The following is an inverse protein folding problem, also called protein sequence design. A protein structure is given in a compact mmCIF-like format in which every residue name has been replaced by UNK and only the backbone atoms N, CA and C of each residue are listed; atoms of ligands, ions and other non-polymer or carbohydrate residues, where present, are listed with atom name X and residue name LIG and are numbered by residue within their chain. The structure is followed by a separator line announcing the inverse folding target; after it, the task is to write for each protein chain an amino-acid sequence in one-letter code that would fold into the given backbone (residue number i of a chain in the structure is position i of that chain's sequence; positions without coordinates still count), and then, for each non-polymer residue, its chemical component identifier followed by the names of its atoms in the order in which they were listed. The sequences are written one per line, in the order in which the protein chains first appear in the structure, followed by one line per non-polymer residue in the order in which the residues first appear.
data_IF_079209233280
#
_entry.id   IF_079209233280
#
_cell.length_a   1.000
_cell.length_b   1.000
_cell.length_c   1.000
_cell.angle_alpha   90.00
_cell.angle_beta   90.00
_cell.angle_gamma   90.00
#
_symmetry.space_group_name_H-M   'P 1'
#
loop_
_entity.id
_entity.type
_entity.pdbx_description
1 polymer ?
#
# COMPACT_ATOMS: atom_id res chain seq x y z
N UNK A 1 11.15 -4.63 -20.42
CA UNK A 1 10.55 -5.39 -19.60
C UNK A 1 10.96 -6.35 -19.26
N UNK A 2 12.17 -6.35 -18.06
CA UNK A 2 12.48 -7.70 -17.21
C UNK A 2 11.84 -8.63 -16.83
N UNK A 3 11.59 -9.45 -17.28
CA UNK A 3 10.58 -11.05 -16.93
C UNK A 3 10.62 -11.23 -15.54
N UNK A 4 9.49 -11.24 -15.18
CA UNK A 4 9.00 -10.98 -13.73
C UNK A 4 9.88 -12.72 -12.81
N UNK A 5 10.57 -13.72 -13.72
CA UNK A 5 10.94 -14.81 -12.97
C UNK A 5 12.78 -14.50 -13.48
N UNK A 6 13.21 -13.48 -14.19
CA UNK A 6 14.31 -12.66 -13.88
C UNK A 6 14.77 -12.18 -12.82
N UNK A 7 13.93 -11.10 -12.06
CA UNK A 7 13.67 -10.34 -11.42
C UNK A 7 13.77 -11.02 -10.14
N UNK A 8 13.28 -12.82 -9.87
CA UNK A 8 13.25 -12.99 -8.60
C UNK A 8 14.29 -13.84 -8.64
N UNK A 9 14.53 -14.31 -9.57
CA UNK A 9 16.22 -14.89 -9.50
C UNK A 9 16.95 -13.90 -9.36
N UNK A 10 17.40 -12.55 -9.40
CA UNK A 10 18.22 -11.72 -9.01
C UNK A 10 18.15 -11.25 -7.74
N UNK A 11 16.86 -11.30 -7.23
CA UNK A 11 16.33 -11.26 -5.91
C UNK A 11 16.63 -12.27 -4.93
N UNK A 12 16.96 -13.49 -5.49
CA UNK A 12 17.58 -14.80 -4.96
C UNK A 12 19.12 -14.69 -4.92
N UNK A 13 19.69 -13.82 -5.90
CA UNK A 13 20.86 -13.39 -5.46
C UNK A 13 21.71 -14.45 -6.51
N UNK A 14 21.02 -14.54 -8.02
CA UNK A 14 21.12 -15.75 -9.00
C UNK A 14 21.56 -14.48 -10.44
N UNK A 15 22.71 -14.82 -11.01
CA UNK A 15 22.22 -13.87 -11.53
C UNK A 15 21.61 -14.69 -12.87
N UNK A 16 20.67 -13.62 -13.84
CA UNK A 16 19.55 -14.06 -14.75
C UNK A 16 20.40 -13.75 -16.20
N UNK A 17 21.31 -13.48 -16.22
CA UNK A 17 22.26 -12.93 -17.38
C UNK A 17 22.51 -14.37 -18.25
N UNK A 18 22.39 -14.58 -19.14
CA UNK A 18 23.38 -15.06 -20.21
C UNK A 18 23.01 -15.93 -21.02
N UNK A 19 21.19 -16.68 -21.47
CA UNK A 19 20.81 -17.24 -22.15
C UNK A 19 19.13 -16.84 -22.38
N UNK A 20 19.06 -16.87 -23.71
CA UNK A 20 17.35 -16.84 -24.15
C UNK A 20 16.64 -18.16 -23.25
N UNK A 21 16.16 -18.06 -22.09
CA UNK A 21 15.74 -18.99 -21.78
C UNK A 21 14.17 -18.94 -21.53
N UNK A 22 13.69 -20.37 -21.36
CA UNK A 22 12.19 -20.19 -21.81
C UNK A 22 11.77 -19.95 -20.16
N UNK A 23 11.04 -19.30 -20.23
CA UNK A 23 9.68 -18.87 -18.80
C UNK A 23 9.90 -20.13 -18.05
N UNK A 24 9.30 -21.38 -18.60
CA UNK A 24 9.44 -22.73 -17.62
C UNK A 24 11.05 -22.84 -16.69
N UNK A 25 12.69 -22.66 -17.72
CA UNK A 25 13.35 -22.65 -17.06
C UNK A 25 13.80 -21.98 -16.30
N UNK A 26 13.23 -20.42 -16.33
CA UNK A 26 13.47 -19.25 -15.16
C UNK A 26 12.71 -19.68 -13.78
N UNK A 27 11.27 -20.10 -14.16
CA UNK A 27 10.45 -20.56 -12.81
C UNK A 27 11.42 -21.67 -12.33
N UNK A 28 11.88 -22.87 -12.71
CA UNK A 28 12.54 -23.79 -12.09
C UNK A 28 13.74 -23.32 -11.08
N UNK A 29 14.59 -22.30 -11.92
CA UNK A 29 15.71 -22.43 -11.73
C UNK A 29 15.39 -21.03 -10.02
N UNK A 30 14.11 -20.44 -10.51
CA UNK A 30 13.44 -19.89 -8.78
C UNK A 30 13.37 -20.42 -8.17
N UNK A 31 12.80 -21.60 -8.32
CA UNK A 31 12.61 -22.89 -7.05
C UNK A 31 13.88 -23.53 -6.77
N UNK A 32 14.36 -23.90 -7.37
CA UNK A 32 15.86 -24.17 -7.06
C UNK A 32 16.71 -23.44 -6.19
N UNK A 33 16.65 -21.79 -6.31
CA UNK A 33 17.38 -20.77 -5.60
C UNK A 33 16.63 -20.73 -4.57
N UNK A 34 15.33 -20.57 -4.96
CA UNK A 34 14.75 -20.53 -3.37
C UNK A 34 14.96 -21.72 -2.32
N UNK A 35 15.26 -23.11 -2.50
CA UNK A 35 14.93 -24.03 -1.57
C UNK A 35 16.49 -24.13 -1.24
N UNK A 36 18.05 -23.67 -1.92
CA UNK A 36 19.11 -23.48 -1.53
C UNK A 36 19.31 -22.74 -0.74
N UNK A 37 18.64 -21.60 -1.01
CA UNK A 37 18.76 -19.79 -0.02
C UNK A 37 17.76 -19.89 1.45
N UNK A 38 17.34 -21.29 1.46
CA UNK A 38 16.00 -21.50 2.30
C UNK A 38 14.40 -20.67 2.87
N UNK A 39 14.43 -19.74 0.87
CA UNK A 39 13.51 -19.38 1.15
C UNK A 39 12.03 -19.58 0.77
N UNK A 40 11.32 -19.61 2.05
CA UNK A 40 9.72 -20.31 1.66
C UNK A 40 8.77 -19.46 1.15
N UNK A 41 9.10 -18.03 1.06
CA UNK A 41 8.12 -17.17 0.41
C UNK A 41 8.74 -15.54 -0.28
N UNK A 42 8.03 -15.69 -1.10
CA UNK A 42 8.09 -14.72 -1.81
C UNK A 42 7.03 -13.81 -1.99
N UNK A 43 7.31 -12.18 -1.72
CA UNK A 43 6.44 -11.19 -1.87
C UNK A 43 6.86 -10.18 -2.81
N UNK A 44 5.30 -10.50 -3.80
CA UNK A 44 5.77 -9.53 -5.33
C UNK A 44 4.32 -8.18 -4.74
N UNK A 45 5.64 -6.86 -4.50
CA UNK A 45 4.57 -5.98 -3.40
C UNK A 45 4.07 -4.96 -5.16
N UNK A 46 3.27 -4.40 -5.00
CA UNK A 46 2.35 -3.53 -6.19
C UNK A 46 2.23 -4.59 -7.58
N UNK A 47 2.07 -5.43 -7.46
CA UNK A 47 1.81 -6.62 -8.27
C UNK A 47 0.68 -6.80 -8.89
N UNK A 48 -0.11 -5.67 -9.38
CA UNK A 48 -0.59 -5.24 -10.24
C UNK A 48 0.14 -5.05 -11.81
N UNK A 49 1.33 -4.27 -11.57
CA UNK A 49 1.98 -3.46 -12.53
C UNK A 49 2.27 -5.13 -12.97
N UNK A 50 2.54 -6.15 -12.84
CA UNK A 50 3.05 -7.40 -13.28
C UNK A 50 2.03 -8.00 -14.58
N UNK A 51 0.49 -7.24 -14.26
CA UNK A 51 -0.68 -7.85 -14.78
C UNK A 51 -0.75 -6.70 -16.09
N UNK A 52 -1.50 -6.68 -17.08
CA UNK A 52 -1.62 -5.78 -18.26
C UNK A 52 -3.27 -6.41 -18.80
N UNK A 53 -3.93 -5.02 -18.65
CA UNK A 53 -5.24 -4.74 -18.92
C UNK A 53 -6.00 -5.84 -20.10
N UNK A 54 -5.06 -5.82 -21.64
CA UNK A 54 -4.57 -6.06 -22.90
C UNK A 54 -4.27 -7.61 -23.05
N UNK A 55 -3.33 -7.72 -22.06
CA UNK A 55 -2.34 -9.23 -22.34
C UNK A 55 -3.36 -10.70 -21.22
N UNK A 56 -4.24 -10.52 -21.60
CA UNK A 56 -5.45 -11.97 -21.39
C UNK A 56 -4.28 -12.96 -21.50
N UNK A 57 -3.20 -13.02 -22.81
CA UNK A 57 -2.33 -14.63 -22.35
C UNK A 57 -0.99 -14.56 -22.14
N UNK A 58 -0.22 -13.67 -21.68
CA UNK A 58 0.41 -12.82 -20.83
C UNK A 58 0.34 -13.36 -18.97
N UNK A 59 -1.01 -12.90 -19.01
CA UNK A 59 -1.47 -12.72 -17.39
C UNK A 59 -1.74 -14.35 -17.02
N UNK A 60 -2.38 -14.70 -18.25
CA UNK A 60 -2.63 -16.47 -17.75
C UNK A 60 -1.24 -17.47 -17.42
N UNK A 61 -0.17 -17.08 -18.83
CA UNK A 61 1.18 -17.99 -18.20
C UNK A 61 1.82 -16.99 -16.57
N UNK A 62 1.43 -16.01 -16.16
CA UNK A 62 2.17 -15.78 -15.31
C UNK A 62 1.50 -16.24 -13.87
N UNK A 63 -0.21 -16.34 -14.11
CA UNK A 63 -1.00 -16.94 -13.29
C UNK A 63 -0.51 -18.14 -13.23
N UNK A 64 -0.28 -19.31 -14.07
CA UNK A 64 0.04 -20.62 -14.04
C UNK A 64 1.38 -21.00 -13.69
N UNK A 65 2.14 -19.81 -13.61
CA UNK A 65 3.78 -19.84 -13.04
C UNK A 65 3.49 -19.77 -11.02
N UNK A 66 2.71 -18.25 -10.73
CA UNK A 66 2.05 -18.16 -9.40
C UNK A 66 1.60 -19.85 -8.91
N UNK A 67 0.72 -20.35 -9.93
CA UNK A 67 -0.01 -21.70 -9.31
C UNK A 67 1.31 -22.82 -9.53
N UNK A 68 2.55 -23.31 -10.26
CA UNK A 68 3.33 -23.57 -10.02
C UNK A 68 4.45 -23.67 -9.53
N UNK A 69 4.42 -22.81 -8.64
CA UNK A 69 5.23 -22.46 -7.40
C UNK A 69 4.96 -22.93 -6.20
N UNK A 70 3.56 -22.63 -6.15
CA UNK A 70 2.77 -23.06 -5.04
C UNK A 70 2.54 -24.47 -4.51
N UNK A 71 2.62 -24.87 -5.79
CA UNK A 71 1.78 -26.63 -5.66
C UNK A 71 3.19 -27.32 -5.73
N UNK A 72 4.56 -26.81 -5.61
CA UNK A 72 5.84 -28.10 -5.55
C UNK A 72 5.84 -28.62 -4.48
N UNK A 73 5.85 -29.80 -4.37
CA UNK A 73 5.99 -30.96 -3.39
C UNK A 73 7.35 -31.11 -2.41
N UNK A 74 8.66 -30.43 -3.62
CA UNK A 74 9.69 -30.42 -3.37
C UNK A 74 10.23 -29.35 -2.10
N UNK A 75 9.65 -28.22 -2.11
CA UNK A 75 10.00 -27.16 -1.10
C UNK A 75 8.83 -26.28 -0.93
N UNK A 76 8.02 -26.12 0.43
CA UNK A 76 6.93 -25.12 0.54
C UNK A 76 7.31 -23.90 0.06
N UNK A 77 6.58 -23.26 -0.52
CA UNK A 77 6.22 -21.94 -1.09
C UNK A 77 5.28 -21.04 -0.91
N UNK A 78 5.26 -19.99 -0.25
CA UNK A 78 4.21 -18.62 0.27
C UNK A 78 4.17 -17.80 -0.82
N UNK A 79 3.19 -17.48 -1.36
CA UNK A 79 3.08 -16.70 -2.62
C UNK A 79 2.35 -15.21 -1.46
N UNK A 80 2.89 -14.39 -1.50
CA UNK A 80 2.46 -12.98 -1.12
C UNK A 80 2.01 -11.76 -2.53
N UNK A 81 0.82 -11.38 -2.42
CA UNK A 81 0.81 -10.66 -3.50
C UNK A 81 0.32 -9.15 -3.19
N UNK A 82 0.60 -7.80 -2.58
CA UNK A 82 0.15 -6.86 -2.48
C UNK A 82 0.31 -5.84 -3.73
N UNK A 83 -0.56 -4.88 -3.27
CA UNK A 83 -1.15 -4.15 -4.38
C UNK A 83 -2.38 -3.48 -4.27
N UNK A 84 -2.80 -2.24 -4.97
CA UNK A 84 -4.18 -1.47 -5.20
C UNK A 84 -5.59 -2.55 -5.17
N UNK A 85 -6.46 -1.73 -5.30
CA UNK A 85 -7.93 -2.91 -5.00
C UNK A 85 -8.21 -3.37 -6.98
N UNK A 86 -6.84 -2.65 -7.63
CA UNK A 86 -7.00 -3.15 -9.78
C UNK A 86 -6.65 -4.64 -9.08
N UNK A 87 -5.52 -4.94 -8.38
CA UNK A 87 -4.74 -6.47 -8.32
C UNK A 87 -5.83 -7.67 -8.48
N UNK A 88 -7.30 -7.03 -7.20
CA UNK A 88 -8.21 -8.31 -7.24
C UNK A 88 -8.85 -8.61 -8.53
N UNK A 89 -8.77 -7.83 -9.35
CA UNK A 89 -9.34 -8.25 -10.93
C UNK A 89 -8.56 -8.74 -11.85
N UNK A 90 -7.51 -9.09 -10.94
CA UNK A 90 -6.29 -10.09 -12.21
C UNK A 90 -6.22 -11.35 -11.08
N UNK A 91 -6.87 -11.41 -10.08
CA UNK A 91 -6.55 -12.35 -9.15
C UNK A 91 -7.57 -13.10 -9.25
N UNK A 92 -8.63 -12.42 -8.64
CA UNK A 92 -10.19 -12.89 -8.73
C UNK A 92 -11.15 -12.84 -9.94
N UNK A 93 -10.58 -12.51 -10.84
CA UNK A 93 -11.88 -12.65 -11.95
C UNK A 93 -12.26 -14.35 -11.76
N UNK A 94 -13.33 -14.33 -12.30
CA UNK A 94 -14.04 -15.75 -12.73
C UNK A 94 -14.41 -15.74 -14.48
N UNK A 95 -13.74 -16.66 -14.91
CA UNK A 95 -14.34 -17.40 -16.02
C UNK A 95 -14.56 -19.27 -16.04
N UNK A 96 -14.67 -19.57 -17.09
CA UNK A 96 -15.06 -20.84 -17.35
C UNK A 96 -14.12 -22.28 -16.25
N UNK A 97 -14.42 -22.52 -15.02
CA UNK A 97 -14.08 -23.94 -14.59
C UNK A 97 -12.56 -24.16 -14.42
N UNK A 98 -11.81 -23.56 -15.18
CA UNK A 98 -10.10 -23.42 -15.03
C UNK A 98 -9.26 -22.22 -14.35
N UNK A 99 -10.43 -21.38 -14.72
CA UNK A 99 -10.31 -20.05 -13.63
C UNK A 99 -10.31 -20.30 -12.35
N UNK A 100 -10.53 -20.95 -11.65
CA UNK A 100 -11.06 -21.21 -9.93
C UNK A 100 -9.59 -21.18 -9.36
N UNK A 101 -7.88 -21.31 -10.16
CA UNK A 101 -7.03 -22.37 -9.58
C UNK A 101 -6.31 -21.31 -8.25
N UNK A 102 -6.28 -20.20 -8.49
CA UNK A 102 -5.66 -19.34 -7.67
C UNK A 102 -6.15 -19.07 -6.01
N UNK A 103 -7.38 -18.59 -6.88
CA UNK A 103 -8.35 -17.64 -5.35
C UNK A 103 -8.46 -18.91 -4.43
N UNK A 104 -8.63 -20.02 -4.67
CA UNK A 104 -8.21 -21.09 -3.52
C UNK A 104 -7.16 -21.71 -3.27
N UNK A 105 -5.85 -20.79 -3.40
CA UNK A 105 -4.67 -20.77 -3.07
C UNK A 105 -3.90 -19.74 -1.77
N UNK A 106 -4.84 -18.54 -2.78
CA UNK A 106 -4.65 -17.20 -1.55
C UNK A 106 -5.66 -16.89 -1.22
N UNK A 107 -5.21 -16.27 -0.11
CA UNK A 107 -6.32 -15.86 1.04
C UNK A 107 -6.25 -14.41 1.21
N UNK A 108 -7.62 -13.72 0.08
CA UNK A 108 -7.14 -12.06 -0.24
C UNK A 108 -7.24 -11.43 1.49
N UNK A 109 -6.67 -10.42 1.66
CA UNK A 109 -7.16 -9.53 2.67
C UNK A 109 -7.01 -8.25 2.40
N UNK A 110 -7.94 -7.44 2.74
CA UNK A 110 -8.76 -5.91 2.01
C UNK A 110 -8.29 -5.00 3.53
N UNK A 111 -7.89 -4.13 3.07
CA UNK A 111 -7.38 -2.99 3.92
C UNK A 111 -9.07 -2.31 3.41
N UNK A 112 -9.49 -2.11 4.31
CA UNK A 112 -10.55 -1.08 4.05
C UNK A 112 -10.47 0.68 4.33
N UNK A 113 -10.75 1.30 3.58
CA UNK A 113 -10.87 2.75 3.81
C UNK A 113 -11.19 3.12 5.61
N UNK A 114 -10.34 3.78 6.16
CA UNK A 114 -11.15 4.52 7.13
C UNK A 114 -12.82 4.55 7.77
N UNK A 115 -13.17 4.26 8.61
CA UNK A 115 -14.49 4.30 8.95
C UNK A 115 -14.33 5.37 10.31
N UNK A 116 -14.43 6.68 9.68
CA UNK A 116 -14.01 7.70 11.25
C UNK A 116 -15.39 7.51 12.16
N UNK A 117 -16.02 6.97 12.29
CA UNK A 117 -17.01 6.44 13.63
C UNK A 117 -16.62 5.24 13.75
N UNK A 118 -16.16 4.08 13.14
CA UNK A 118 -15.95 2.96 13.95
C UNK A 118 -13.86 2.47 14.20
N UNK A 119 -13.35 3.33 13.33
CA UNK A 119 -11.78 3.34 13.99
C UNK A 119 -11.50 4.59 14.39
N UNK A 120 -12.20 5.62 15.36
CA UNK A 120 -11.96 6.01 16.18
C UNK A 120 -10.55 6.23 17.16
N UNK A 121 -11.02 5.35 17.55
CA UNK A 121 -10.10 4.68 18.75
C UNK A 121 -8.55 4.22 18.49
N UNK A 122 -8.65 3.22 17.13
CA UNK A 122 -7.18 3.04 16.18
C UNK A 122 -6.88 4.62 15.48
N UNK A 123 -6.95 5.25 14.89
CA UNK A 123 -7.01 6.98 14.75
C UNK A 123 -6.27 7.29 15.88
N UNK A 124 -7.09 7.23 17.00
CA UNK A 124 -6.47 8.20 18.59
C UNK A 124 -4.98 7.09 18.80
N UNK A 125 -5.51 6.48 18.93
CA UNK A 125 -3.66 4.76 18.92
C UNK A 125 -2.73 5.02 18.47
N UNK A 126 -2.99 5.53 17.34
CA UNK A 126 -2.09 6.04 15.98
C UNK A 126 -1.64 7.37 16.32
N UNK A 127 -1.94 8.17 16.37
CA UNK A 127 -1.68 9.57 17.17
C UNK A 127 -0.76 9.53 18.04
N UNK A 128 -1.29 9.00 19.12
CA UNK A 128 -0.35 8.60 20.56
C UNK A 128 0.48 7.74 20.45
N UNK A 129 0.74 7.56 19.80
CA UNK A 129 1.82 6.06 19.52
C UNK A 129 3.11 7.26 19.02
N UNK A 130 3.05 7.59 17.57
CA UNK A 130 3.68 8.62 16.89
C UNK A 130 3.78 9.73 17.51
N UNK A 131 3.00 10.28 18.78
CA UNK A 131 3.41 11.47 19.88
C UNK A 131 4.28 11.07 20.81
N UNK A 132 4.17 10.23 21.25
CA UNK A 132 5.27 9.54 22.23
C UNK A 132 6.33 9.13 21.73
N UNK A 133 6.45 9.17 20.67
CA UNK A 133 7.80 8.48 19.69
C UNK A 133 8.65 10.10 19.65
N UNK A 134 7.87 11.29 19.41
CA UNK A 134 8.11 12.44 18.99
C UNK A 134 8.48 13.52 20.26
N UNK A 135 7.74 12.94 21.71
CA UNK A 135 7.90 13.58 22.87
C UNK A 135 7.16 14.92 23.05
N UNK A 136 5.63 14.49 22.31
CA UNK A 136 4.96 15.74 21.70
C UNK A 136 3.54 15.38 22.76
N UNK A 137 3.15 16.23 23.24
CA UNK A 137 1.59 16.91 23.72
C UNK A 137 0.83 16.78 22.98
N UNK A 138 -0.18 15.43 22.68
CA UNK A 138 -1.28 15.74 21.97
C UNK A 138 -2.64 15.80 22.29
N UNK A 139 -2.69 15.63 23.66
CA UNK A 139 -4.07 15.89 24.19
C UNK A 139 -5.14 16.86 23.66
N UNK A 140 -4.10 17.99 23.32
CA UNK A 140 -5.45 19.36 22.62
C UNK A 140 -6.36 18.95 21.46
N UNK A 141 -5.30 17.79 20.41
CA UNK A 141 -6.10 17.64 19.74
C UNK A 141 -7.12 16.33 19.49
N UNK A 142 -7.05 15.44 20.83
CA UNK A 142 -8.03 13.94 20.75
C UNK A 142 -9.15 14.34 20.86
N UNK A 143 -9.79 14.85 19.66
CA UNK A 143 -11.46 14.65 20.06
C UNK A 143 -11.85 14.34 18.33
N UNK A 144 -13.16 14.14 18.77
CA UNK A 144 -13.42 13.36 17.91
C UNK A 144 -13.94 14.40 16.08
N UNK A 145 -14.29 15.36 16.61
CA UNK A 145 -14.19 16.56 15.19
C UNK A 145 -12.46 16.51 14.78
N UNK A 146 -11.82 16.50 15.82
CA UNK A 146 -10.68 16.49 14.76
C UNK A 146 -10.14 15.41 14.03
N UNK A 147 -10.22 14.15 14.52
CA UNK A 147 -10.24 12.87 13.58
C UNK A 147 -10.81 12.57 12.37
N UNK A 148 -12.29 13.13 12.41
CA UNK A 148 -13.44 13.14 11.31
C UNK A 148 -12.61 14.21 10.20
N UNK A 149 -12.19 15.42 10.47
CA UNK A 149 -11.38 16.26 9.68
C UNK A 149 -9.82 15.35 9.39
N UNK A 150 -9.05 14.58 9.91
CA UNK A 150 -7.55 14.32 9.89
C UNK A 150 -8.35 12.94 8.87
N UNK A 151 -9.14 12.10 9.02
CA UNK A 151 -9.51 11.00 8.66
C UNK A 151 -10.01 11.59 6.50
N UNK A 152 -10.46 12.71 6.44
CA UNK A 152 -11.35 13.33 5.28
C UNK A 152 -10.31 14.10 4.78
N UNK A 153 -9.28 14.58 4.97
CA UNK A 153 -8.13 15.38 4.59
C UNK A 153 -7.32 14.24 4.45
N UNK A 154 -7.53 13.12 4.32
CA UNK A 154 -6.36 12.08 4.16
C UNK A 154 -6.82 10.89 3.12
N UNK A 155 -8.50 11.53 2.50
CA UNK A 155 -8.82 10.69 1.80
C UNK A 155 -9.52 9.25 2.40
N UNK A 156 -9.24 9.12 3.72
CA UNK A 156 -9.53 8.04 4.46
C UNK A 156 -8.98 6.90 4.42
N UNK A 157 -7.85 7.33 4.01
CA UNK A 157 -6.44 6.23 3.46
C UNK A 157 -5.34 6.36 5.00
N UNK A 158 -5.06 5.31 5.60
CA UNK A 158 -4.22 5.05 7.04
C UNK A 158 -2.62 5.72 6.50
N UNK A 159 -2.11 5.06 5.24
CA UNK A 159 -0.86 5.55 5.40
C UNK A 159 -0.78 7.08 5.12
N UNK A 160 -1.70 7.93 4.54
CA UNK A 160 -1.93 9.45 4.14
C UNK A 160 -1.95 10.40 5.53
N UNK A 161 -2.77 9.80 6.51
CA UNK A 161 -3.00 9.78 7.89
C UNK A 161 -1.83 10.32 9.04
N UNK A 162 -1.25 9.24 8.36
CA UNK A 162 0.33 8.53 9.21
C UNK A 162 1.15 9.71 8.51
N UNK A 163 1.63 9.63 7.55
CA UNK A 163 2.31 10.65 7.04
C UNK A 163 1.89 12.02 6.99
N UNK A 164 0.77 12.57 7.37
CA UNK A 164 0.17 14.16 7.99
C UNK A 164 0.34 13.57 9.26
N UNK A 165 -0.09 13.09 9.60
CA UNK A 165 0.30 13.09 11.44
C UNK A 165 1.90 13.28 11.93
N UNK A 166 3.21 12.70 10.76
CA UNK A 166 4.75 13.05 11.09
C UNK A 166 5.03 13.95 10.48
N UNK A 167 4.61 14.45 9.18
CA UNK A 167 4.65 15.75 8.91
C UNK A 167 4.52 16.94 9.80
N UNK A 168 3.17 16.81 10.82
CA UNK A 168 2.82 17.90 11.85
C UNK A 168 3.31 17.97 12.89
N UNK A 169 4.20 16.71 13.45
CA UNK A 169 4.87 16.56 14.68
C UNK A 169 6.13 16.85 13.94
N UNK A 170 6.89 16.60 13.02
CA UNK A 170 7.91 17.48 12.68
C UNK A 170 8.29 18.64 12.90
N UNK A 171 7.07 19.37 12.00
CA UNK A 171 6.99 20.74 12.14
C UNK A 171 6.68 21.67 13.96
N UNK A 172 6.24 20.83 14.35
CA UNK A 172 6.17 21.10 16.04
C UNK A 172 7.27 21.17 16.69
N UNK A 173 8.20 19.55 16.48
CA UNK A 173 9.66 20.00 16.92
C UNK A 173 10.28 20.90 16.54
N UNK A 174 10.22 21.12 15.33
CA UNK A 174 11.40 22.33 14.23
C UNK A 174 10.85 23.81 14.66
N UNK A 175 9.41 24.09 15.24
CA UNK A 175 9.31 25.48 16.05
C UNK A 175 9.65 25.13 17.92
N UNK A 176 10.12 23.66 18.04
CA UNK A 176 10.76 24.18 19.18
C UNK A 176 9.33 23.85 20.44
N UNK A 177 8.38 23.20 19.92
CA UNK A 177 7.22 23.05 20.41
C UNK A 177 7.17 21.80 21.12
N UNK A 178 6.48 21.57 22.37
CA UNK A 178 6.11 20.56 22.88
C UNK A 178 4.77 19.54 23.31
N UNK A 179 3.64 20.85 22.25
CA UNK A 179 2.72 20.78 22.43
C UNK A 179 1.91 20.98 21.11
N UNK A 180 1.21 19.92 20.44
CA UNK A 180 0.47 20.01 18.92
C UNK A 180 -0.37 21.16 19.66
N UNK A 181 -0.61 21.52 17.92
CA UNK A 181 -1.90 22.26 17.80
C UNK A 181 -2.26 22.20 16.06
N UNK A 182 -3.60 22.90 16.18
CA UNK A 182 -4.06 22.67 14.62
C UNK A 182 -3.39 23.10 13.41
N UNK A 183 -2.67 24.31 13.46
CA UNK A 183 -1.83 25.13 13.22
C UNK A 183 -0.89 24.30 12.20
N UNK A 184 -0.28 23.54 13.13
CA UNK A 184 1.15 22.55 12.50
C UNK A 184 0.31 21.49 11.23
N UNK A 185 -0.57 21.07 11.55
CA UNK A 185 -1.70 19.99 10.64
C UNK A 185 -2.22 20.81 9.46
N UNK A 186 -2.58 21.94 9.62
CA UNK A 186 -3.40 23.23 8.59
C UNK A 186 -1.69 23.24 7.76
N UNK A 187 -0.64 23.68 8.29
CA UNK A 187 0.62 23.63 7.50
C UNK A 187 1.25 22.54 6.80
N UNK A 188 0.56 21.49 7.58
CA UNK A 188 1.28 20.52 6.97
C UNK A 188 0.85 19.56 5.36
N UNK A 189 -0.70 19.92 5.91
CA UNK A 189 -1.98 19.43 4.60
C UNK A 189 -1.24 20.84 3.65
N UNK A 190 -1.65 22.16 3.87
CA UNK A 190 -0.62 22.88 2.88
C UNK A 190 0.21 22.97 2.09
N UNK A 191 1.25 22.25 2.73
CA UNK A 191 2.70 21.90 2.07
C UNK A 191 2.31 20.67 1.38
N UNK A 192 1.78 19.46 1.82
CA UNK A 192 1.54 18.25 0.99
C UNK A 192 0.91 18.18 -0.18
N UNK A 193 -0.24 19.10 0.04
CA UNK A 193 -1.19 19.31 -1.37
C UNK A 193 -1.04 20.49 -2.12
N UNK A 194 0.38 21.33 -2.10
CA UNK A 194 0.01 22.69 -2.59
C UNK A 194 -0.81 23.98 -2.69
N UNK A 195 -1.79 23.51 -1.19
CA UNK A 195 -2.73 24.28 -1.26
C UNK A 195 -2.12 25.62 -0.22
N UNK A 196 -3.30 27.19 -0.61
CA UNK A 196 -3.37 27.82 0.52
C UNK A 196 -3.94 27.20 1.80
N UNK A 197 -2.89 28.11 3.24
CA UNK A 197 -3.04 27.36 4.34
C UNK A 197 -4.95 27.83 5.22
N UNK A 198 -5.47 28.62 4.48
CA UNK A 198 -6.91 28.93 4.50
C UNK A 198 -7.84 27.90 3.89
N UNK A 199 -7.35 26.74 2.89
CA UNK A 199 -7.67 26.24 2.21
C UNK A 199 -7.70 24.85 2.63
N UNK A 200 -8.26 24.66 3.89
CA UNK A 200 -7.77 22.98 4.81
C UNK A 200 -9.39 22.10 5.00
N UNK A 201 -9.36 21.07 5.27
CA UNK A 201 -10.56 20.53 5.90
C UNK A 201 -10.69 20.91 7.11
N UNK A 202 -9.57 20.96 7.93
CA UNK A 202 -9.26 21.78 9.28
C UNK A 202 -10.13 23.07 9.27
N UNK A 203 -9.67 24.22 8.14
CA UNK A 203 -10.36 25.27 8.84
C UNK A 203 -11.65 25.14 8.54
N UNK A 204 -12.44 24.42 7.84
CA UNK A 204 -13.74 24.86 6.93
C UNK A 204 -14.81 24.16 7.41
N UNK A 205 -15.87 25.07 7.98
CA UNK A 205 -16.77 24.38 8.79
C UNK A 205 -17.10 23.29 7.89
N UNK A 206 -18.14 23.29 6.36
CA UNK A 206 -18.71 22.17 5.69
C UNK A 206 -17.19 21.53 4.63
N UNK A 207 -16.26 21.11 5.88
CA UNK A 207 -15.29 20.24 4.70
C UNK A 207 -15.34 19.03 4.36
N UNK A 208 -16.68 18.66 4.52
CA UNK A 208 -17.29 17.49 3.75
C UNK A 208 -17.71 17.82 2.28
N UNK A 209 -18.35 18.88 2.18
CA UNK A 209 -18.75 19.39 0.87
C UNK A 209 -17.57 19.89 -0.37
N UNK A 210 -16.87 20.82 0.80
CA UNK A 210 -16.00 21.58 -0.43
C UNK A 210 -14.34 20.94 -0.59
N UNK A 211 -14.21 19.69 -0.07
CA UNK A 211 -13.25 18.95 -0.55
C UNK A 211 -13.87 17.22 -0.78
N UNK A 212 -13.26 17.03 -1.53
CA UNK A 212 -13.46 15.62 -1.79
C UNK A 212 -12.73 14.78 -1.67
N UNK A 213 -12.60 13.79 -1.02
CA UNK A 213 -11.54 12.86 -0.38
C UNK A 213 -10.79 12.37 -1.66
N UNK A 214 -11.66 11.91 -3.17
CA UNK A 214 -10.47 11.54 -4.23
C UNK A 214 -9.98 12.13 -4.89
N UNK A 215 -10.75 13.75 -5.10
CA UNK A 215 -10.46 14.86 -5.37
C UNK A 215 -8.81 15.39 -4.41
N UNK A 216 -8.96 14.85 -3.04
CA UNK A 216 -7.86 15.27 -2.40
C UNK A 216 -6.37 14.63 -2.98
N UNK A 217 -6.88 12.88 -3.28
CA UNK A 217 -5.64 11.93 -4.08
C UNK A 217 -5.10 11.83 -5.21
N UNK A 218 -6.17 12.64 -6.04
CA UNK A 218 -5.35 12.67 -7.19
C UNK A 218 -3.98 14.00 -7.59
N UNK A 219 -4.36 15.07 -6.58
CA UNK A 219 -3.92 16.44 -6.36
C UNK A 219 -2.35 15.77 -6.09
N UNK A 220 -2.22 14.90 -4.67
CA UNK A 220 -0.94 13.71 -4.85
C UNK A 220 -0.78 13.09 -6.01
N UNK A 221 -1.22 12.58 -6.92
CA UNK A 221 -0.76 11.44 -7.48
C UNK A 221 -0.46 12.20 -8.57
N UNK A 222 -0.47 13.74 -8.71
CA UNK A 222 0.16 14.67 -9.97
C UNK A 222 1.53 14.73 -9.76
N UNK A 223 2.00 14.62 -8.26
CA UNK A 223 3.27 14.88 -8.04
C UNK A 223 4.18 13.76 -8.25
N UNK A 224 4.37 12.78 -8.72
CA UNK A 224 4.79 11.40 -8.71
C UNK A 224 5.09 10.79 -10.28
#
# INVERSE_FOLDING_TARGET
MTDLGSSTLEALDYPAAGKEKQARQIWEMVFEQAKRNGVIGIHYDEAQHAFTDTGGAKNRTMLDNFKALMKEPRWPMILILSGVDGLSQHVERVGPEERRQLRHLLRPVRFRPIDPKADLEELNGLAYAYAKKAEIDFDPLSNADFFQRLSHACGNRWGLVIELIIAAFIRCKRAGEAQISLDHFIDAFAEMHGTPRGFSPFTAPDYQELFEPDRLLEILNEEE
#
